data_IF_820316433283
#
_entry.id   IF_820316433283
#
_cell.length_a   1.000
_cell.length_b   1.000
_cell.length_c   1.000
_cell.angle_alpha   90.00
_cell.angle_beta   90.00
_cell.angle_gamma   90.00
#
_symmetry.space_group_name_H-M   'P 1'
#
loop_
_entity.id
_entity.type
_entity.pdbx_description
1 polymer ?
#
# COMPACT_ATOMS: atom_id res chain seq x y z
N UNK A 1 40.29 47.74 -48.59
CA UNK A 1 38.76 47.30 -47.55
C UNK A 1 38.06 45.96 -48.04
N UNK A 2 38.10 45.63 -49.30
CA UNK A 2 37.48 43.85 -49.87
C UNK A 2 38.10 43.05 -48.98
N UNK A 3 39.65 43.17 -49.16
CA UNK A 3 40.28 41.25 -48.42
C UNK A 3 39.88 41.07 -47.07
N UNK A 4 39.68 42.25 -46.11
CA UNK A 4 39.48 42.13 -44.82
C UNK A 4 37.78 41.33 -44.53
N UNK A 5 37.08 41.97 -45.30
CA UNK A 5 35.67 41.62 -45.45
C UNK A 5 35.56 40.40 -45.66
N UNK A 6 35.95 39.64 -46.86
CA UNK A 6 36.28 37.87 -47.24
C UNK A 6 36.75 37.36 -46.37
N UNK A 7 37.93 37.52 -45.37
CA UNK A 7 37.71 36.40 -44.05
C UNK A 7 37.45 36.58 -42.99
N UNK A 8 36.21 37.51 -42.98
CA UNK A 8 35.47 37.55 -41.77
C UNK A 8 33.98 36.83 -42.32
N UNK A 9 34.11 37.10 -43.36
CA UNK A 9 32.59 35.90 -44.23
C UNK A 9 33.30 34.30 -44.05
N UNK A 10 34.41 34.16 -44.65
CA UNK A 10 35.19 32.81 -44.74
C UNK A 10 35.24 31.92 -43.28
N UNK A 11 35.51 32.76 -42.21
CA UNK A 11 35.66 32.63 -40.91
C UNK A 11 34.22 32.66 -39.95
N UNK A 12 33.15 33.30 -40.20
CA UNK A 12 31.97 33.00 -40.14
C UNK A 12 31.11 31.46 -41.03
N UNK A 13 31.16 31.50 -42.40
CA UNK A 13 30.99 29.94 -42.80
C UNK A 13 31.54 28.84 -42.47
N UNK A 14 33.05 28.87 -42.00
CA UNK A 14 33.78 27.77 -41.34
C UNK A 14 33.21 27.11 -39.74
N UNK A 15 32.77 28.19 -38.95
CA UNK A 15 32.48 28.13 -37.65
C UNK A 15 30.67 27.56 -37.59
N UNK A 16 29.88 28.38 -38.90
CA UNK A 16 29.02 27.60 -38.55
C UNK A 16 28.59 26.05 -39.80
N UNK A 17 29.86 25.99 -40.24
CA UNK A 17 29.62 24.29 -41.16
C UNK A 17 29.96 22.99 -39.68
N UNK A 18 31.28 23.86 -38.99
CA UNK A 18 31.50 23.33 -37.57
C UNK A 18 30.31 22.69 -36.72
N UNK A 19 29.69 24.21 -36.24
CA UNK A 19 28.66 23.53 -35.66
C UNK A 19 27.01 23.07 -36.22
N UNK A 20 27.38 22.52 -37.48
CA UNK A 20 26.10 22.18 -38.28
C UNK A 20 26.72 20.74 -38.28
N UNK A 21 27.75 20.47 -38.45
CA UNK A 21 28.63 19.00 -38.25
C UNK A 21 28.15 18.33 -36.83
N UNK A 22 28.63 19.34 -35.98
CA UNK A 22 28.11 18.62 -34.00
C UNK A 22 26.95 18.54 -33.83
N UNK A 23 25.81 18.86 -34.28
CA UNK A 23 24.32 18.92 -33.77
C UNK A 23 23.84 17.76 -34.65
N UNK A 24 24.35 17.06 -35.45
CA UNK A 24 24.42 16.02 -36.57
C UNK A 24 24.48 14.06 -36.10
N UNK A 25 25.42 14.39 -35.07
CA UNK A 25 25.88 13.19 -34.34
C UNK A 25 25.64 12.92 -33.10
N UNK A 26 24.44 13.58 -32.08
CA UNK A 26 23.84 13.10 -30.83
C UNK A 26 22.50 12.70 -30.89
N UNK A 27 21.96 11.55 -31.68
CA UNK A 27 20.50 10.74 -31.42
C UNK A 27 20.30 10.69 -30.11
N UNK A 28 20.01 11.52 -29.34
CA UNK A 28 19.20 10.58 -27.75
C UNK A 28 18.37 9.68 -27.84
N UNK A 29 17.67 9.12 -29.16
CA UNK A 29 16.99 7.79 -29.13
C UNK A 29 18.21 6.51 -29.26
N UNK A 30 18.52 6.14 -27.72
CA UNK A 30 18.97 4.75 -27.80
C UNK A 30 17.95 4.24 -27.98
N UNK A 31 17.17 3.15 -28.78
CA UNK A 31 16.25 2.23 -28.54
C UNK A 31 16.31 1.74 -27.52
N UNK A 32 15.29 2.13 -26.45
CA UNK A 32 15.10 0.78 -25.79
C UNK A 32 15.22 -0.21 -25.88
N UNK A 33 16.12 -1.36 -25.54
CA UNK A 33 16.16 -2.77 -25.60
C UNK A 33 14.67 -2.97 -25.17
N UNK A 34 13.53 -3.56 -26.13
CA UNK A 34 12.76 -4.42 -26.28
C UNK A 34 12.97 -5.82 -25.80
N UNK A 35 12.85 -5.64 -23.78
CA UNK A 35 12.84 -6.76 -23.15
C UNK A 35 12.07 -7.51 -23.92
N UNK A 36 13.33 -8.60 -24.69
CA UNK A 36 12.25 -9.61 -25.32
C UNK A 36 11.41 -10.49 -23.96
N UNK A 37 9.85 -10.50 -24.44
CA UNK A 37 8.95 -10.81 -23.59
C UNK A 37 9.37 -12.33 -22.85
N UNK A 38 10.30 -12.71 -22.19
CA UNK A 38 10.46 -14.28 -21.58
C UNK A 38 9.11 -14.43 -22.06
N UNK A 39 8.71 -15.38 -22.58
CA UNK A 39 7.73 -16.64 -22.17
C UNK A 39 8.06 -17.55 -21.40
N UNK A 40 8.14 -16.76 -20.37
CA UNK A 40 7.89 -17.42 -18.90
C UNK A 40 6.51 -18.16 -18.90
N UNK A 41 6.42 -19.36 -19.41
CA UNK A 41 5.62 -20.53 -18.78
C UNK A 41 5.18 -19.51 -17.42
N UNK A 42 3.71 -19.48 -17.33
CA UNK A 42 2.87 -18.78 -16.28
C UNK A 42 3.43 -19.40 -14.93
N UNK A 43 4.64 -19.14 -14.31
CA UNK A 43 4.56 -19.86 -12.42
C UNK A 43 3.77 -19.57 -12.01
N UNK A 44 3.30 -20.64 -11.30
CA UNK A 44 2.09 -20.31 -10.22
C UNK A 44 2.19 -19.19 -9.19
N UNK A 45 2.21 -18.33 -10.19
CA UNK A 45 1.94 -17.00 -9.17
C UNK A 45 0.80 -16.57 -8.65
N UNK A 46 0.45 -16.36 -7.76
CA UNK A 46 -0.65 -15.36 -7.41
C UNK A 46 -0.33 -14.04 -7.04
N UNK A 47 -1.84 -12.85 -6.81
CA UNK A 47 -1.52 -11.95 -6.87
C UNK A 47 -2.31 -11.75 -5.84
N UNK A 48 -1.85 -10.79 -4.68
CA UNK A 48 -2.92 -10.21 -3.88
C UNK A 48 -3.21 -9.06 -4.26
N UNK A 49 -4.27 -8.40 -4.49
CA UNK A 49 -4.95 -6.77 -4.27
C UNK A 49 -5.68 -6.63 -3.07
N UNK A 50 -5.28 -5.75 -2.49
CA UNK A 50 -5.43 -5.13 -0.65
C UNK A 50 -6.03 -4.11 -0.92
N UNK A 51 -7.15 -3.10 0.15
CA UNK A 51 -7.29 -2.20 0.07
C UNK A 51 -8.28 -1.45 1.18
N UNK A 52 -8.30 -0.32 1.76
CA UNK A 52 -9.42 -0.09 2.68
C UNK A 52 -10.82 0.36 2.11
N UNK A 53 -11.62 -0.15 2.96
CA UNK A 53 -12.98 0.01 2.16
C UNK A 53 -13.69 1.84 2.14
N UNK A 54 -13.79 2.70 3.24
CA UNK A 54 -14.35 3.99 3.38
C UNK A 54 -13.27 5.04 3.21
N UNK A 55 -11.70 4.40 3.05
CA UNK A 55 -10.71 6.02 3.00
C UNK A 55 -10.60 6.03 4.99
N UNK A 56 -10.00 7.48 4.68
CA UNK A 56 -9.90 8.00 6.31
C UNK A 56 -10.55 7.54 6.95
N UNK A 57 -10.25 6.98 8.18
CA UNK A 57 -11.13 6.46 9.13
C UNK A 57 -10.91 7.49 10.46
N UNK A 58 -12.17 8.01 10.97
CA UNK A 58 -11.94 9.16 12.05
C UNK A 58 -11.99 8.29 13.19
N UNK A 59 -11.25 8.66 14.64
CA UNK A 59 -12.26 8.14 16.04
C UNK A 59 -11.61 9.25 16.94
N UNK A 60 -12.30 9.24 17.65
CA UNK A 60 -11.93 9.93 19.20
C UNK A 60 -10.53 10.10 19.73
N UNK A 61 -10.51 11.11 19.96
CA UNK A 61 -9.08 10.73 20.49
C UNK A 61 -9.07 10.85 22.20
N UNK A 62 -10.82 11.84 22.91
CA UNK A 62 -10.88 10.79 24.54
C UNK A 62 -12.04 10.64 24.25
N UNK A 63 -12.41 9.29 25.02
CA UNK A 63 -13.82 8.93 24.97
C UNK A 63 -14.63 8.65 26.35
N UNK A 64 -14.02 9.83 27.36
CA UNK A 64 -14.89 9.75 28.18
C UNK A 64 -16.20 10.66 28.08
N UNK A 65 -16.18 11.27 27.83
CA UNK A 65 -17.85 12.30 27.65
C UNK A 65 -18.82 11.65 26.03
N UNK A 66 -18.34 10.71 25.06
CA UNK A 66 -18.67 11.00 23.94
C UNK A 66 -17.58 10.02 23.13
N UNK A 67 -18.45 9.13 22.44
CA UNK A 67 -18.25 8.20 20.88
C UNK A 67 -19.30 9.25 19.67
N UNK A 68 -18.24 9.88 18.98
CA UNK A 68 -18.41 10.25 17.41
C UNK A 68 -18.13 7.90 16.53
N UNK A 69 -17.17 7.99 16.25
CA UNK A 69 -16.47 6.46 16.00
C UNK A 69 -15.52 6.17 16.78
N UNK A 70 -15.59 4.90 17.16
CA UNK A 70 -14.66 4.00 17.73
C UNK A 70 -13.64 4.24 16.66
N UNK A 71 -12.11 3.54 17.46
CA UNK A 71 -11.21 3.12 16.75
C UNK A 71 -11.43 1.68 15.48
N UNK A 72 -11.16 2.04 14.58
CA UNK A 72 -11.54 1.61 13.35
C UNK A 72 -10.56 1.17 12.36
N UNK A 73 -10.93 -0.17 11.59
CA UNK A 73 -10.33 -0.15 10.12
C UNK A 73 -10.87 -1.51 9.66
N UNK A 74 -11.13 -1.27 7.96
CA UNK A 74 -11.81 -2.57 7.31
C UNK A 74 -10.57 -3.02 6.65
N UNK A 75 -10.18 -3.82 6.24
CA UNK A 75 -9.13 -4.25 4.73
C UNK A 75 -9.93 -5.12 4.53
N UNK A 76 -9.52 -5.24 2.83
CA UNK A 76 -10.39 -5.95 1.79
C UNK A 76 -9.08 -6.94 1.26
N UNK A 77 -8.87 -7.98 0.46
CA UNK A 77 -8.19 -8.88 0.13
C UNK A 77 -8.71 -9.46 -1.16
N UNK A 78 -8.18 -9.90 -2.25
CA UNK A 78 -8.73 -10.68 -3.57
C UNK A 78 -7.45 -11.44 -3.91
N UNK A 79 -7.66 -12.24 -3.99
CA UNK A 79 -6.15 -13.58 -4.51
C UNK A 79 -6.61 -13.70 -5.68
N UNK A 80 -5.44 -14.04 -6.58
CA UNK A 80 -5.59 -14.09 -8.04
C UNK A 80 -4.09 -15.11 -8.54
N UNK A 81 -4.77 -16.24 -8.91
CA UNK A 81 -3.63 -16.82 -9.84
C UNK A 81 -3.82 -16.19 -11.27
N UNK A 82 -2.54 -16.11 -11.41
CA UNK A 82 -2.26 -15.48 -12.92
C UNK A 82 -2.39 -16.64 -13.69
N UNK A 83 -3.71 -16.27 -15.16
CA UNK A 83 -3.25 -17.38 -16.27
C UNK A 83 -4.01 -16.13 -17.31
N UNK A 84 -4.91 -17.25 -17.74
CA UNK A 84 -5.53 -17.06 -19.16
C UNK A 84 -6.91 -17.73 -19.66
N UNK A 85 -7.94 -17.68 -18.69
CA UNK A 85 -8.53 -16.32 -17.81
C UNK A 85 -7.72 -16.42 -16.61
N UNK A 86 -7.87 -15.35 -16.17
CA UNK A 86 -7.39 -15.30 -14.63
C UNK A 86 -8.58 -16.42 -13.98
N UNK A 87 -7.82 -16.46 -12.48
CA UNK A 87 -8.80 -17.02 -11.25
C UNK A 87 -8.78 -16.52 -10.52
N UNK A 88 -10.18 -16.32 -10.03
CA UNK A 88 -10.16 -15.94 -8.51
C UNK A 88 -9.75 -17.08 -7.18
N UNK A 89 -9.05 -17.08 -6.32
CA UNK A 89 -8.56 -18.09 -5.49
C UNK A 89 -9.11 -17.54 -4.07
N UNK A 90 -10.08 -18.81 -3.45
CA UNK A 90 -11.25 -18.69 -2.55
C UNK A 90 -10.81 -19.64 -1.27
N UNK A 91 -10.20 -20.58 -1.75
CA UNK A 91 -10.07 -21.79 -0.80
C UNK A 91 -8.41 -22.80 -1.15
N UNK A 92 -7.97 -22.91 -0.18
CA UNK A 92 -7.05 -23.85 -0.04
C UNK A 92 -5.51 -22.94 0.09
N UNK A 93 -5.78 -22.02 0.81
CA UNK A 93 -5.20 -20.71 0.85
C UNK A 93 -5.38 -19.91 2.79
N UNK A 94 -4.57 -19.30 3.00
CA UNK A 94 -4.98 -18.52 4.25
C UNK A 94 -4.45 -17.54 3.88
N UNK A 95 -5.47 -15.99 4.33
CA UNK A 95 -5.12 -14.95 4.23
C UNK A 95 -5.01 -14.00 5.83
N UNK A 96 -3.83 -13.33 5.86
CA UNK A 96 -3.55 -12.91 7.25
C UNK A 96 -3.29 -11.52 7.07
N UNK A 97 -3.44 -10.41 8.02
CA UNK A 97 -2.57 -9.21 8.00
C UNK A 97 -2.20 -8.95 9.15
N UNK A 98 -1.38 -8.44 9.21
CA UNK A 98 -0.66 -7.24 10.38
C UNK A 98 -0.04 -5.99 10.18
N UNK A 99 -0.38 -5.15 11.00
CA UNK A 99 0.34 -4.05 11.22
C UNK A 99 1.75 -4.04 11.79
N UNK A 100 2.83 -4.14 11.50
CA UNK A 100 4.22 -4.45 12.13
C UNK A 100 4.86 -2.88 12.87
N UNK A 101 4.30 -2.03 12.54
CA UNK A 101 4.53 -0.89 13.73
C UNK A 101 3.51 -0.19 14.37
N UNK A 102 2.48 -1.03 14.40
CA UNK A 102 0.96 -0.78 15.23
C UNK A 102 0.72 -2.00 16.00
N UNK A 103 0.88 -2.78 16.69
CA UNK A 103 0.88 -4.04 17.23
C UNK A 103 -0.31 -3.82 18.25
N UNK A 104 -0.61 -2.66 18.94
CA UNK A 104 -1.56 -2.43 19.94
C UNK A 104 -2.15 -0.79 19.95
N UNK A 105 -3.09 -1.01 20.60
CA UNK A 105 -3.83 0.62 20.67
C UNK A 105 -4.13 0.89 22.18
N UNK A 106 -3.81 -0.74 22.72
CA UNK A 106 -4.43 0.02 24.35
C UNK A 106 -3.71 0.87 24.64
N UNK A 107 -3.21 1.65 25.23
CA UNK A 107 -2.56 3.13 25.82
C UNK A 107 -2.31 4.09 24.90
N UNK A 108 -2.74 3.72 23.53
CA UNK A 108 -2.82 4.95 22.28
C UNK A 108 -3.77 5.86 22.66
N UNK A 109 -5.29 5.17 23.08
CA UNK A 109 -6.66 5.46 23.08
C UNK A 109 -7.26 4.90 24.44
N UNK A 110 -8.10 5.34 25.14
CA UNK A 110 -8.49 4.96 26.15
C UNK A 110 -10.32 5.05 25.77
N UNK A 111 -10.49 4.20 24.63
CA UNK A 111 -11.28 3.65 24.07
C UNK A 111 -12.35 2.31 24.95
N UNK A 112 -11.18 1.64 25.39
CA UNK A 112 -11.08 0.53 26.65
C UNK A 112 -12.14 0.45 27.81
N UNK A 113 -11.39 2.02 27.84
CA UNK A 113 -11.99 2.34 29.51
C UNK A 113 -13.48 3.01 29.59
N UNK A 114 -14.24 3.16 28.47
CA UNK A 114 -15.33 3.18 27.82
C UNK A 114 -16.34 2.28 27.16
N UNK A 115 -15.37 1.53 26.66
CA UNK A 115 -16.87 0.61 25.90
C UNK A 115 -18.24 -0.04 26.16
N UNK A 116 -18.15 -0.25 27.58
CA UNK A 116 -19.26 -0.95 28.09
C UNK A 116 -20.26 0.43 28.10
N UNK A 117 -19.88 1.60 28.56
CA UNK A 117 -20.36 3.11 29.16
C UNK A 117 -21.26 3.12 27.71
N UNK A 118 -20.42 3.22 26.41
CA UNK A 118 -20.68 3.32 25.47
C UNK A 118 -21.03 3.00 24.35
N UNK A 119 -20.87 1.52 24.25
CA UNK A 119 -21.12 1.10 23.41
C UNK A 119 -21.86 -0.83 23.65
N UNK A 120 -21.84 -0.64 24.88
CA UNK A 120 -22.23 -1.74 25.82
C UNK A 120 -22.08 -3.24 25.64
N UNK A 121 -20.27 -3.39 25.30
CA UNK A 121 -19.85 -4.11 25.66
C UNK A 121 -18.17 -3.73 25.90
N UNK A 122 -17.67 -5.03 26.42
CA UNK A 122 -16.60 -5.35 27.49
C UNK A 122 -15.84 -6.09 26.38
N UNK A 123 -14.81 -5.23 25.59
CA UNK A 123 -13.78 -6.17 24.77
C UNK A 123 -12.63 -6.13 25.47
N UNK A 124 -12.48 -7.55 25.34
CA UNK A 124 -10.47 -7.49 25.37
C UNK A 124 -9.88 -6.15 24.63
N UNK A 125 -8.97 -6.31 25.12
CA UNK A 125 -7.48 -5.03 25.01
C UNK A 125 -7.04 -5.66 23.93
N UNK A 126 -7.08 -4.30 23.04
CA UNK A 126 -6.52 -4.51 21.55
C UNK A 126 -7.72 -5.29 20.59
N UNK A 127 -8.64 -5.59 20.92
CA UNK A 127 -10.16 -6.23 20.55
C UNK A 127 -10.81 -5.34 19.50
N UNK A 128 -11.27 -4.76 18.18
CA UNK A 128 -12.52 -4.07 18.29
C UNK A 128 -13.43 -4.87 18.21
N UNK A 129 -14.72 -4.00 17.59
CA UNK A 129 -15.91 -4.32 17.98
C UNK A 129 -16.59 -5.44 17.29
N UNK A 130 -15.54 -5.59 15.57
CA UNK A 130 -16.60 -6.78 14.89
C UNK A 130 -15.27 -8.23 15.56
N UNK A 131 -14.30 -8.13 16.73
CA UNK A 131 -13.84 -9.05 17.42
C UNK A 131 -12.25 -9.02 16.25
N UNK A 132 -11.96 -8.12 15.80
CA UNK A 132 -10.17 -8.27 14.90
C UNK A 132 -9.53 -7.48 15.88
N UNK A 133 -8.31 -7.87 16.07
CA UNK A 133 -6.91 -7.08 16.40
C UNK A 133 -6.19 -6.76 15.43
N UNK A 134 -5.18 -6.43 15.82
CA UNK A 134 -3.87 -5.50 15.15
C UNK A 134 -3.37 -6.67 13.89
N UNK A 135 -3.20 -7.63 14.28
CA UNK A 135 -2.92 -8.65 13.01
C UNK A 135 -3.96 -9.96 13.41
N UNK A 136 -4.10 -10.83 12.60
CA UNK A 136 -4.86 -12.08 12.43
C UNK A 136 -5.29 -12.70 10.97
N UNK A 137 -6.36 -13.48 10.85
CA UNK A 137 -6.72 -14.13 9.61
C UNK A 137 -8.18 -13.27 9.21
N UNK A 138 -7.53 -13.13 7.84
CA UNK A 138 -9.22 -12.16 7.39
C UNK A 138 -10.36 -13.46 7.22
N UNK A 139 -11.55 -13.04 7.44
CA UNK A 139 -12.48 -13.93 6.83
C UNK A 139 -13.39 -13.58 5.84
N UNK A 140 -13.64 -15.19 5.01
CA UNK A 140 -14.02 -15.31 3.72
C UNK A 140 -15.56 -14.89 3.30
N UNK A 141 -15.57 -14.02 2.79
CA UNK A 141 -16.73 -13.50 1.89
C UNK A 141 -17.28 -14.00 0.66
N UNK A 142 -17.09 -14.96 0.48
CA UNK A 142 -17.27 -15.31 -0.54
C UNK A 142 -16.63 -15.14 -1.95
N UNK A 143 -16.35 -14.13 -2.14
CA UNK A 143 -15.73 -13.43 -3.39
C UNK A 143 -13.81 -12.81 -2.95
N UNK A 144 -13.65 -12.60 -1.90
CA UNK A 144 -12.82 -11.97 -1.07
C UNK A 144 -12.38 -12.01 0.24
N UNK A 145 -11.68 -11.63 0.87
CA UNK A 145 -11.73 -11.85 2.05
C UNK A 145 -11.07 -10.79 2.70
N UNK A 146 -11.81 -10.25 3.92
CA UNK A 146 -12.14 -8.97 4.93
C UNK A 146 -11.70 -9.07 6.43
N UNK A 147 -10.97 -8.03 6.99
CA UNK A 147 -10.64 -8.12 8.36
C UNK A 147 -11.26 -6.77 8.94
N UNK A 148 -12.41 -6.63 9.45
CA UNK A 148 -13.60 -5.84 9.91
C UNK A 148 -13.54 -5.06 10.95
N UNK A 149 -13.03 -4.01 11.41
CA UNK A 149 -13.40 -3.43 13.17
C UNK A 149 -11.74 -3.77 13.57
N UNK A 150 -11.03 -4.13 12.76
CA UNK A 150 -9.84 -3.65 13.60
C UNK A 150 -9.30 -1.89 14.31
N UNK A 151 -9.27 -2.51 15.85
CA UNK A 151 -8.93 -1.22 16.62
C UNK A 151 -8.12 -0.24 16.09
N UNK A 152 -7.68 0.19 15.23
CA UNK A 152 -6.14 1.27 14.49
C UNK A 152 -6.38 2.65 14.96
N UNK A 153 -5.36 2.55 15.53
CA UNK A 153 -4.89 4.61 16.04
C UNK A 153 -4.03 4.94 14.85
N UNK A 154 -3.72 5.99 14.82
CA UNK A 154 -2.70 6.59 13.95
C UNK A 154 -1.26 6.84 14.72
N UNK A 155 -1.41 6.44 15.91
CA UNK A 155 0.42 6.34 16.07
C UNK A 155 1.11 4.79 16.25
N UNK A 156 2.33 5.21 15.65
CA UNK A 156 3.04 3.80 15.88
C UNK A 156 3.66 3.25 16.54
N UNK A 157 3.78 2.04 16.99
CA UNK A 157 4.98 1.68 17.92
C UNK A 157 5.83 2.24 18.20
N UNK A 158 6.84 2.73 17.14
CA UNK A 158 7.80 3.74 17.48
C UNK A 158 7.88 5.01 17.24
N UNK A 159 6.65 5.73 17.21
CA UNK A 159 6.11 6.90 17.35
C UNK A 159 5.09 6.74 18.44
N UNK A 160 5.04 6.81 19.37
CA UNK A 160 3.84 7.19 20.20
C UNK A 160 3.34 8.90 20.93
N UNK A 161 3.58 9.89 20.06
CA UNK A 161 3.78 10.93 19.91
C UNK A 161 3.59 11.82 18.63
N UNK A 162 4.07 11.44 17.77
CA UNK A 162 3.51 12.13 16.46
C UNK A 162 2.36 11.14 15.87
N UNK A 163 1.30 11.68 15.44
CA UNK A 163 0.62 10.96 14.07
C UNK A 163 1.09 10.60 12.77
N UNK A 164 0.33 9.49 12.63
CA UNK A 164 1.27 8.76 11.31
C UNK A 164 -0.01 8.04 10.72
N UNK A 165 -1.25 9.23 9.75
CA UNK A 165 -2.15 8.58 9.26
C UNK A 165 -2.54 7.69 8.42
N UNK A 166 -1.41 7.14 7.71
CA UNK A 166 -1.44 6.44 6.47
C UNK A 166 -0.75 4.92 7.19
N UNK A 167 -1.13 4.38 8.42
CA UNK A 167 -0.84 2.96 8.58
C UNK A 167 -0.74 1.92 7.32
N UNK A 168 0.35 1.14 7.13
CA UNK A 168 0.78 0.03 6.63
C UNK A 168 0.21 -1.39 7.08
N UNK A 169 -0.30 -1.91 6.52
CA UNK A 169 -0.99 -3.69 6.64
C UNK A 169 -0.41 -4.32 5.47
N UNK A 170 0.69 -5.07 6.32
CA UNK A 170 1.28 -6.57 5.72
C UNK A 170 -0.19 -7.51 5.43
N UNK A 171 -0.17 -7.59 4.25
CA UNK A 171 -1.00 -8.93 4.18
C UNK A 171 -0.63 -9.60 3.33
N UNK A 172 -0.80 -11.39 3.75
CA UNK A 172 0.13 -12.15 3.27
C UNK A 172 -0.67 -13.07 2.74
N UNK A 173 -0.62 -14.11 1.93
CA UNK A 173 -1.06 -15.48 1.45
C UNK A 173 -0.26 -16.98 1.34
N UNK A 174 -0.77 -17.59 2.15
CA UNK A 174 0.33 -18.62 2.66
C UNK A 174 -0.89 -19.82 2.09
N UNK A 175 -0.39 -20.71 1.34
CA UNK A 175 -1.13 -22.34 1.29
C UNK A 175 -1.06 -23.09 1.97
N UNK A 176 -2.67 -23.24 2.55
CA UNK A 176 -3.12 -24.16 3.92
C UNK A 176 -2.74 -25.05 4.41
N UNK A 177 -1.71 -26.20 3.31
CA UNK A 177 -1.14 -27.05 3.54
C UNK A 177 0.05 -27.21 4.08
N UNK A 178 0.80 -26.44 3.15
CA UNK A 178 2.24 -26.27 3.54
C UNK A 178 3.06 -25.40 3.92
N UNK A 179 2.22 -24.35 4.44
CA UNK A 179 2.20 -22.85 4.90
C UNK A 179 3.52 -21.88 4.03
N UNK A 180 3.67 -21.92 2.65
CA UNK A 180 4.54 -21.56 1.75
C UNK A 180 3.57 -20.44 1.59
N UNK A 181 4.36 -18.56 1.52
CA UNK A 181 3.96 -18.14 0.96
C UNK A 181 3.57 -18.01 -0.43
N UNK A 182 2.80 -17.82 -0.74
CA UNK A 182 2.26 -17.84 -2.74
C UNK A 182 2.26 -16.19 -2.85
N UNK A 183 2.11 -15.25 -2.12
CA UNK A 183 1.78 -13.53 -2.65
C UNK A 183 1.77 -12.96 -1.25
N UNK A 184 2.35 -11.66 -1.29
CA UNK A 184 2.25 -10.51 -0.37
C UNK A 184 1.97 -8.95 -1.10
N UNK A 185 1.63 -7.94 -0.37
CA UNK A 185 1.24 -6.83 -0.42
C UNK A 185 0.81 -5.93 0.67
N UNK A 186 1.44 -4.52 0.50
CA UNK A 186 0.88 -3.51 1.61
C UNK A 186 -0.35 -2.53 1.33
N UNK A 187 -1.07 -3.05 2.18
CA UNK A 187 -2.61 -2.10 1.86
C UNK A 187 -1.88 -0.84 2.39
N UNK A 188 -2.84 0.19 2.46
CA UNK A 188 -3.23 1.72 3.52
C UNK A 188 -4.37 1.59 4.21
N UNK A 189 -4.34 1.87 5.71
CA UNK A 189 -5.17 1.82 6.44
C UNK A 189 -5.02 2.85 6.89
N UNK A 190 -6.21 4.20 6.62
CA UNK A 190 -5.68 5.33 6.97
C UNK A 190 -6.91 5.49 7.91
N UNK A 191 -6.25 6.51 9.38
CA UNK A 191 -6.84 6.78 10.10
C UNK A 191 -6.59 8.15 10.95
N UNK A 192 -7.57 9.14 11.53
CA UNK A 192 -6.90 10.03 12.43
C UNK A 192 -7.95 9.71 13.60
N UNK A 193 -7.62 10.35 14.61
CA UNK A 193 -8.15 11.24 16.17
C UNK A 193 -8.71 12.43 14.98
N UNK A 194 -10.25 13.09 15.22
CA UNK A 194 -10.88 14.26 15.66
C UNK A 194 -11.56 14.90 16.65
#
# INVERSE_FOLDING_TARGET
>A
MIWQRVKWIAFCLFICIVVTAVILTTNPFTPKQQVAQANTTPSHEYIVVAWNDLGMHCYNQDFQDLAVLPPYNTLWAQVIKVGDPPQLITSGITVTYAFPDNTFSVGKSNFWDYDVQLFGVDLADNVGLAGKGMSGEMDFHNDHFVAEGIPLTELRDSDLVNPYPYQLAEITVTDQNTHVVLAQTTAVAPVSTE
#
